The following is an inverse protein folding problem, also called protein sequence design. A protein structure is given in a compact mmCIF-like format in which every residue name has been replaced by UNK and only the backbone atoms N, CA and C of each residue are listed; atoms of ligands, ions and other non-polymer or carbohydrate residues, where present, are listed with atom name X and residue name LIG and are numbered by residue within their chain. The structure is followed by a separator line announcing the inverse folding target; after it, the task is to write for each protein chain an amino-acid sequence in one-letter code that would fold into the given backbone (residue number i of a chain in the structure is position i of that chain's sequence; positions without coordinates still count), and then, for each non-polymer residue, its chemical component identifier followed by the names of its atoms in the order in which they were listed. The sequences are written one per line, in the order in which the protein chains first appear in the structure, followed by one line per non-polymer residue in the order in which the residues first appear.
data_IF_272411412369
#
_entry.id   IF_272411412369
#
_cell.length_a   1.000
_cell.length_b   1.000
_cell.length_c   1.000
_cell.angle_alpha   90.00
_cell.angle_beta   90.00
_cell.angle_gamma   90.00
#
_symmetry.space_group_name_H-M   'P 1'
#
loop_
_entity.id
_entity.type
_entity.pdbx_description
1 polymer ?
#
# COMPACT_ATOMS: atom_id res chain seq x y z
N UNK A 1 10.62 0.85 -1.44
CA UNK A 1 9.99 -0.31 -2.61
C UNK A 1 8.50 0.18 -1.82
N UNK A 2 8.04 -0.07 -2.91
CA UNK A 2 6.06 -0.01 -2.89
C UNK A 2 5.79 -1.68 -3.09
N UNK A 3 4.71 -1.97 -1.97
CA UNK A 3 3.97 -3.66 -2.44
C UNK A 3 2.22 -2.94 -2.73
N UNK A 4 1.63 -2.59 -3.92
CA UNK A 4 0.73 -1.85 -3.75
C UNK A 4 0.37 -3.32 -4.08
N UNK A 5 -1.44 -3.16 -4.20
CA UNK A 5 -2.54 -3.99 -4.87
C UNK A 5 -3.75 -3.74 -3.94
N UNK A 6 -4.66 -4.91 -4.27
CA UNK A 6 -6.06 -4.99 -3.85
C UNK A 6 -5.78 -5.10 -2.57
N UNK A 7 -7.21 -5.29 -1.56
CA UNK A 7 -7.28 -5.86 -0.52
C UNK A 7 -6.86 -6.93 0.00
N UNK A 8 -6.80 -7.83 0.89
CA UNK A 8 -6.43 -9.07 0.65
C UNK A 8 -5.64 -10.06 -0.25
N UNK A 9 -5.03 -9.00 -0.67
CA UNK A 9 -4.03 -9.51 -1.89
C UNK A 9 -2.65 -10.62 -1.78
N UNK A 10 -2.38 -10.01 -0.25
CA UNK A 10 -1.16 -10.68 0.75
C UNK A 10 0.01 -9.67 0.65
N UNK A 11 -0.14 -9.15 0.29
CA UNK A 11 1.08 -7.82 0.37
C UNK A 11 1.53 -7.49 1.45
N UNK A 12 1.45 -7.59 2.70
CA UNK A 12 1.87 -7.69 3.89
C UNK A 12 2.54 -8.92 4.14
N UNK A 13 1.97 -10.08 3.98
CA UNK A 13 2.77 -11.92 3.59
C UNK A 13 4.02 -11.64 2.80
N UNK A 14 3.68 -11.09 1.36
CA UNK A 14 4.98 -10.85 0.53
C UNK A 14 5.54 -9.86 0.95
N UNK A 15 6.08 -8.85 1.98
CA UNK A 15 6.64 -7.94 2.73
C UNK A 15 7.65 -8.15 3.75
N UNK A 16 7.29 -9.25 4.16
CA UNK A 16 7.32 -9.85 5.23
C UNK A 16 8.29 -11.14 5.25
N UNK A 17 8.50 -11.58 3.87
CA UNK A 17 8.98 -12.70 3.15
C UNK A 17 10.14 -12.25 2.35
N UNK A 18 9.59 -10.75 1.69
CA UNK A 18 10.96 -9.93 1.14
C UNK A 18 11.66 -9.12 2.02
N UNK A 19 11.60 -9.01 3.30
CA UNK A 19 12.32 -8.13 4.63
C UNK A 19 12.82 -9.38 5.01
N UNK A 20 12.59 -10.56 5.16
CA UNK A 20 13.76 -11.95 5.68
C UNK A 20 15.06 -11.60 4.72
N UNK A 21 14.46 -12.10 3.50
CA UNK A 21 15.31 -12.30 2.50
C UNK A 21 15.97 -11.19 2.16
N UNK A 22 15.88 -9.81 2.48
CA UNK A 22 16.96 -8.59 2.36
C UNK A 22 17.71 -8.83 3.75
N UNK A 23 17.06 -8.84 5.07
CA UNK A 23 18.05 -8.71 6.15
C UNK A 23 19.20 -9.89 6.13
N UNK A 24 18.78 -11.04 5.78
CA UNK A 24 19.64 -12.15 5.24
C UNK A 24 20.63 -11.72 4.11
N UNK A 25 20.54 -10.84 3.65
CA UNK A 25 21.83 -10.32 2.80
C UNK A 25 22.87 -9.43 3.61
N UNK A 26 22.22 -9.09 4.88
CA UNK A 26 22.82 -8.05 5.85
C UNK A 26 22.77 -6.57 6.00
N UNK A 27 21.48 -5.88 4.98
CA UNK A 27 21.03 -5.00 4.79
C UNK A 27 19.54 -5.08 5.89
N UNK A 28 20.13 -4.15 6.66
CA UNK A 28 18.59 -3.10 7.35
C UNK A 28 16.90 -3.27 6.32
N UNK A 29 16.46 -3.28 7.09
CA UNK A 29 14.93 -3.46 6.83
C UNK A 29 13.94 -2.63 7.70
N UNK A 30 13.41 -1.44 7.02
CA UNK A 30 12.17 -1.01 7.47
C UNK A 30 10.97 -1.30 6.94
N UNK A 31 10.00 -1.68 7.96
CA UNK A 31 8.97 -2.52 7.72
C UNK A 31 7.75 -1.34 7.92
N UNK A 32 6.67 -0.51 6.75
CA UNK A 32 5.79 0.35 7.36
C UNK A 32 4.61 0.13 6.62
N UNK A 33 3.59 0.37 7.06
CA UNK A 33 2.28 0.24 5.98
C UNK A 33 1.50 0.88 5.42
N UNK A 34 0.69 1.85 4.42
CA UNK A 34 -0.25 2.38 4.56
C UNK A 34 -1.29 2.68 5.25
N UNK A 35 -1.90 1.96 6.22
CA UNK A 35 -2.63 1.66 7.26
C UNK A 35 -2.19 2.67 8.77
N UNK A 36 -0.76 2.73 8.85
CA UNK A 36 -0.23 3.91 9.92
C UNK A 36 -0.90 4.77 9.45
N UNK A 37 -0.66 5.39 8.16
CA UNK A 37 -1.30 6.76 7.85
C UNK A 37 -2.95 7.31 7.69
N UNK A 38 -3.53 6.09 7.88
CA UNK A 38 -4.86 6.61 8.26
C UNK A 38 -5.49 7.86 8.51
N UNK A 39 -6.29 8.63 8.02
CA UNK A 39 -7.12 9.68 8.32
C UNK A 39 -7.72 9.90 9.45
N UNK A 40 -8.61 10.20 10.02
CA UNK A 40 -9.61 10.34 11.18
C UNK A 40 -10.82 9.86 10.43
N UNK A 41 -11.68 9.39 11.20
CA UNK A 41 -13.02 8.68 11.02
C UNK A 41 -13.93 9.88 10.42
N UNK A 42 -13.79 10.78 10.93
CA UNK A 42 -14.53 12.16 10.73
C UNK A 42 -14.17 12.82 9.16
N UNK A 43 -12.89 12.85 8.81
CA UNK A 43 -12.16 12.92 8.08
C UNK A 43 -12.99 11.88 7.06
N UNK A 44 -12.28 11.11 7.16
CA UNK A 44 -12.54 9.79 5.83
C UNK A 44 -13.59 9.19 5.43
N UNK A 45 -14.84 9.37 6.36
CA UNK A 45 -16.31 9.43 5.88
C UNK A 45 -17.07 10.34 5.79
N UNK A 46 -16.39 12.01 5.81
CA UNK A 46 -17.39 12.64 4.85
C UNK A 46 -18.04 12.66 3.72
N UNK A 47 -17.48 11.87 2.93
CA UNK A 47 -18.40 11.51 1.38
C UNK A 47 -19.50 10.24 2.14
N UNK A 48 -19.62 10.10 2.97
CA UNK A 48 -20.57 8.31 3.45
C UNK A 48 -19.91 7.14 3.90
N UNK A 49 -20.09 6.61 4.72
CA UNK A 49 -19.83 5.18 5.17
C UNK A 49 -19.32 4.43 3.68
N UNK A 50 -20.34 4.21 2.89
CA UNK A 50 -20.02 3.33 1.69
C UNK A 50 -19.87 4.26 0.75
N UNK A 51 -19.14 4.98 0.66
CA UNK A 51 -18.84 6.14 -0.50
C UNK A 51 -17.79 5.45 -1.03
N UNK A 52 -17.45 4.78 -2.28
CA UNK A 52 -16.17 4.56 -2.77
C UNK A 52 -15.18 5.32 -3.18
N UNK A 53 -15.24 6.99 -3.52
CA UNK A 53 -14.81 7.65 -3.84
C UNK A 53 -14.12 8.38 -2.01
N UNK A 54 -14.89 8.28 -1.23
CA UNK A 54 -14.27 8.16 -0.38
C UNK A 54 -13.14 7.43 0.36
N UNK A 55 -13.56 5.98 0.30
CA UNK A 55 -12.28 4.96 0.09
C UNK A 55 -11.16 5.46 -0.58
N UNK A 56 -11.07 5.65 -1.73
CA UNK A 56 -9.79 5.77 -2.88
C UNK A 56 -9.03 7.28 -2.05
N UNK A 57 -10.01 8.34 -2.12
CA UNK A 57 -9.86 9.87 -2.38
C UNK A 57 -9.56 10.24 -0.60
N UNK A 58 -9.87 10.11 0.33
CA UNK A 58 -10.19 10.17 1.67
C UNK A 58 -9.36 9.38 2.88
N UNK A 59 -9.18 8.51 2.71
CA UNK A 59 -8.42 7.16 3.23
C UNK A 59 -7.39 7.57 4.10
N UNK A 60 -6.26 8.45 3.75
CA UNK A 60 -5.09 8.38 4.15
C UNK A 60 -4.63 9.85 4.20
N UNK A 61 -3.50 10.16 4.90
CA UNK A 61 -3.01 11.42 5.30
C UNK A 61 -1.36 11.22 4.75
N UNK A 62 -1.38 11.88 3.40
CA UNK A 62 -0.32 11.54 2.22
C UNK A 62 0.54 12.38 2.62
N UNK A 63 0.39 13.94 3.11
CA UNK A 63 0.99 15.05 3.66
C UNK A 63 2.11 14.11 4.87
N UNK A 64 1.03 14.06 5.56
CA UNK A 64 1.86 13.30 7.12
C UNK A 64 2.93 12.11 6.32
N UNK A 65 2.28 11.17 5.72
CA UNK A 65 3.03 10.09 5.47
C UNK A 65 4.89 10.62 4.43
N UNK A 66 4.35 11.81 3.93
CA UNK A 66 5.50 12.58 3.04
C UNK A 66 6.51 13.22 4.25
N UNK A 67 5.65 14.14 5.34
CA UNK A 67 6.65 14.38 6.37
C UNK A 67 7.50 14.04 7.42
N UNK A 68 6.94 12.56 7.53
CA UNK A 68 7.55 12.05 8.92
C UNK A 68 7.85 9.98 8.34
N UNK A 69 7.94 10.26 7.17
CA UNK A 69 8.59 9.24 6.53
C UNK A 69 9.47 8.57 5.08
N UNK A 70 8.23 9.14 4.17
CA UNK A 70 9.04 9.23 2.87
C UNK A 70 10.60 10.11 2.37
N UNK A 71 9.92 11.45 3.08
CA UNK A 71 11.14 12.68 2.81
C UNK A 71 12.29 12.21 3.61
N UNK A 72 12.16 12.01 5.13
CA UNK A 72 13.45 12.06 6.13
C UNK A 72 14.05 10.25 5.21
N UNK A 73 13.60 9.70 4.97
CA UNK A 73 14.24 8.48 4.21
C UNK A 73 14.64 8.39 2.89
N UNK A 74 14.14 9.77 2.30
CA UNK A 74 14.42 9.63 0.59
C UNK A 74 15.92 10.54 0.87
N UNK A 75 16.56 10.77 -0.99
CA UNK A 75 17.49 11.34 -1.03
C UNK A 75 17.74 12.64 -0.17
N UNK A 76 19.13 12.68 0.40
CA UNK A 76 19.12 13.97 1.42
C UNK A 76 18.35 14.10 2.63
N UNK A 77 17.40 13.63 2.74
CA UNK A 77 16.88 12.97 4.19
C UNK A 77 17.38 12.97 5.29
N UNK A 78 16.84 13.37 6.23
CA UNK A 78 17.86 13.79 7.96
C UNK A 78 17.63 12.45 8.61
N UNK A 79 17.03 10.77 7.85
CA UNK A 79 16.72 9.61 8.33
C UNK A 79 16.35 9.11 9.46
N UNK A 80 15.29 10.66 10.45
CA UNK A 80 14.67 10.54 11.73
C UNK A 80 13.66 10.68 10.78
N UNK A 81 12.36 8.85 11.78
CA UNK A 81 11.28 8.62 10.52
C UNK A 81 10.05 8.10 11.79
N UNK A 82 9.45 7.86 11.46
CA UNK A 82 7.72 7.38 11.72
C UNK A 82 7.07 6.03 10.74
N UNK A 83 7.25 5.18 11.79
CA UNK A 83 6.53 4.40 10.69
C UNK A 83 4.80 4.44 10.49
N UNK A 84 4.10 5.22 11.67
CA UNK A 84 2.75 5.40 11.50
C UNK A 84 2.56 6.66 12.43
N UNK A 85 1.29 7.39 12.17
CA UNK A 85 1.11 8.88 13.05
C UNK A 85 0.02 8.52 13.57
N UNK A 86 -0.65 7.13 12.89
CA UNK A 86 -2.56 7.52 13.64
C UNK A 86 -2.66 5.26 13.56
N UNK A 87 -3.53 5.09 14.64
CA UNK A 87 -4.04 3.85 15.03
C UNK A 87 -5.11 3.48 14.51
N UNK A 88 -5.66 3.44 13.52
CA UNK A 88 -6.75 2.85 12.59
C UNK A 88 -8.04 1.91 13.70
N UNK A 89 -7.52 0.82 14.13
CA UNK A 89 -8.59 0.67 15.30
C UNK A 89 -9.15 1.76 16.36
N UNK A 90 -8.55 2.02 16.86
CA UNK A 90 -9.07 3.30 17.91
C UNK A 90 -9.27 4.33 17.36
N UNK A 91 -9.13 4.71 16.52
CA UNK A 91 -9.39 5.85 15.41
C UNK A 91 -8.32 7.36 16.06
N UNK A 92 -7.30 6.74 16.79
CA UNK A 92 -6.33 8.03 17.46
C UNK A 92 -5.28 7.97 16.97
N UNK A 93 -4.50 9.19 17.28
CA UNK A 93 -3.02 9.99 16.60
C UNK A 93 -2.33 8.41 17.55
N UNK A 94 -1.08 8.63 17.21
CA UNK A 94 -0.22 7.70 17.80
C UNK A 94 0.79 8.52 18.50
N UNK A 95 1.69 8.41 19.53
CA UNK A 95 2.23 9.35 19.97
C UNK A 95 3.30 9.24 19.09
N UNK A 96 4.17 10.60 19.73
CA UNK A 96 5.20 11.21 18.77
C UNK A 96 6.47 10.30 19.17
N UNK A 97 6.79 9.51 18.40
CA UNK A 97 7.65 8.72 18.78
C UNK A 97 8.73 8.74 17.24
N UNK A 98 10.01 8.95 16.91
CA UNK A 98 10.97 8.46 16.14
C UNK A 98 12.22 7.90 15.98
N UNK A 99 12.38 7.15 15.19
CA UNK A 99 13.33 6.45 14.79
C UNK A 99 14.47 6.92 14.03
N UNK A 100 15.75 6.33 13.99
CA UNK A 100 16.87 6.80 13.32
C UNK A 100 17.24 5.47 12.11
N UNK A 101 17.33 6.34 10.65
CA UNK A 101 17.22 4.99 10.03
C UNK A 101 18.79 4.72 9.65
N UNK A 102 19.00 3.16 9.77
CA UNK A 102 20.42 3.09 8.91
C UNK A 102 20.84 3.40 7.47
N UNK A 103 22.29 4.09 7.21
CA UNK A 103 22.31 4.80 5.78
C UNK A 103 21.70 3.83 4.85
N UNK A 104 21.98 2.52 4.86
CA UNK A 104 21.68 1.48 3.50
C UNK A 104 20.35 0.71 4.24
N UNK A 105 19.26 1.03 4.90
CA UNK A 105 18.08 0.30 4.99
C UNK A 105 17.47 0.50 3.74
N UNK A 106 16.69 -0.43 3.70
CA UNK A 106 15.71 -0.71 2.54
C UNK A 106 14.10 -0.36 3.14
N UNK A 107 13.69 0.55 2.83
CA UNK A 107 12.17 0.35 3.27
C UNK A 107 11.17 -0.12 2.52
N UNK A 108 10.31 -1.43 2.76
CA UNK A 108 9.35 -1.73 2.39
C UNK A 108 7.97 -1.43 2.91
N UNK A 109 7.08 -1.05 1.97
CA UNK A 109 6.12 0.13 2.13
C UNK A 109 4.84 -0.76 1.81
N UNK A 110 3.74 -1.38 2.35
CA UNK A 110 2.85 -2.35 1.75
C UNK A 110 1.80 -1.11 1.96
N UNK A 111 0.32 -1.46 1.13
CA UNK A 111 -0.29 -0.92 1.32
C UNK A 111 -1.64 -0.75 -0.13
N UNK A 112 -2.30 -0.35 0.15
CA UNK A 112 -3.46 0.23 -1.51
C UNK A 112 -3.04 1.35 -1.63
N UNK A 113 -3.27 1.76 -2.98
CA UNK A 113 -3.15 3.06 -3.82
C UNK A 113 -2.10 3.17 -3.89
N UNK A 114 -0.83 2.58 -3.85
CA UNK A 114 0.50 3.51 -3.62
C UNK A 114 0.62 3.70 -4.77
N UNK A 115 0.57 3.34 -6.10
CA UNK A 115 1.33 4.48 -7.34
C UNK A 115 0.61 5.01 -7.89
N UNK A 116 -0.07 5.88 -7.30
CA UNK A 116 -1.10 7.19 -6.98
C UNK A 116 0.06 8.52 -7.35
N UNK A 117 -0.16 9.34 -8.20
CA UNK A 117 0.78 10.59 -8.53
C UNK A 117 1.49 11.15 -7.46
N UNK A 118 0.18 11.03 -6.19
CA UNK A 118 1.23 11.68 -5.20
C UNK A 118 2.32 11.18 -3.98
N UNK A 119 2.26 9.56 -4.65
CA UNK A 119 3.49 8.84 -3.98
C UNK A 119 4.12 8.28 -4.99
N UNK A 120 4.17 8.20 -6.25
CA UNK A 120 4.85 7.44 -7.22
C UNK A 120 6.44 7.62 -7.66
N UNK A 121 6.99 9.15 -6.97
CA UNK A 121 8.02 9.65 -7.90
C UNK A 121 9.52 8.87 -6.05
N UNK A 122 8.42 8.76 -4.88
CA UNK A 122 8.73 8.24 -3.54
C UNK A 122 9.45 6.88 -3.68
N UNK A 123 9.28 5.94 -5.01
CA UNK A 123 9.43 4.88 -4.75
C UNK A 123 10.38 4.38 -5.93
N UNK A 124 11.96 4.08 -5.42
CA UNK A 124 12.58 3.39 -6.37
C UNK A 124 12.46 1.98 -6.79
N UNK A 125 11.46 1.22 -6.27
CA UNK A 125 10.95 -0.22 -6.98
C UNK A 125 9.63 0.18 -6.69
N UNK A 126 8.80 -0.70 -7.81
CA UNK A 126 7.39 -0.94 -7.30
C UNK A 126 6.82 -2.29 -7.48
N UNK A 127 6.41 -2.95 -6.81
CA UNK A 127 5.73 -4.27 -7.39
C UNK A 127 4.29 -3.98 -6.98
N UNK A 128 3.30 -4.69 -8.06
CA UNK A 128 1.92 -4.69 -7.62
C UNK A 128 1.37 -5.81 -7.84
N UNK A 129 0.73 -6.31 -6.45
CA UNK A 129 0.11 -8.15 -6.35
C UNK A 129 -1.31 -7.78 -7.15
N UNK A 130 -1.52 -8.30 -7.95
CA UNK A 130 -3.14 -9.11 -8.27
C UNK A 130 -3.16 -10.42 -7.96
N UNK A 131 -4.80 -10.19 -7.90
CA UNK A 131 -5.51 -11.56 -7.32
C UNK A 131 -6.93 -10.79 -7.97
N UNK A 132 -7.63 -11.85 -7.82
CA UNK A 132 -9.28 -11.94 -8.84
C UNK A 132 -10.04 -11.06 -7.82
N UNK A 133 -10.90 -10.51 -8.14
CA UNK A 133 -11.65 -9.75 -6.86
C UNK A 133 -12.72 -10.55 -6.48
N UNK A 134 -12.99 -11.69 -6.93
CA UNK A 134 -13.69 -12.67 -5.88
C UNK A 134 -12.92 -13.47 -5.34
N UNK A 135 -11.31 -13.35 -5.35
CA UNK A 135 -10.77 -14.23 -4.18
C UNK A 135 -10.57 -13.05 -3.29
N UNK A 136 -9.93 -12.53 -3.53
CA UNK A 136 -10.09 -10.82 -3.10
C UNK A 136 -11.20 -10.79 -1.48
N UNK A 137 -12.85 -11.43 -1.71
CA UNK A 137 -13.73 -10.88 -1.13
C UNK A 137 -13.75 -12.38 -0.19
N UNK A 138 -13.13 -13.38 -1.06
CA UNK A 138 -13.08 -15.21 -0.42
C UNK A 138 -12.15 -14.80 1.09
N UNK A 139 -10.87 -13.78 0.78
CA UNK A 139 -9.97 -14.05 1.52
C UNK A 139 -10.27 -12.93 3.06
N UNK A 140 -11.04 -11.98 2.36
CA UNK A 140 -11.23 -10.84 3.05
C UNK A 140 -12.50 -11.45 4.42
N UNK A 141 -13.40 -12.49 3.89
CA UNK A 141 -14.14 -12.74 4.74
C UNK A 141 -13.70 -13.85 5.95
N UNK A 142 -12.58 -14.21 5.44
CA UNK A 142 -11.81 -15.48 6.08
C UNK A 142 -10.92 -13.88 7.18
N UNK A 143 -10.85 -13.29 7.01
CA UNK A 143 -9.45 -12.51 7.62
C UNK A 143 -10.67 -11.26 8.97
N UNK A 144 -11.27 -11.10 8.10
CA UNK A 144 -12.68 -10.10 8.76
C UNK A 144 -13.91 -10.13 9.24
N UNK A 145 -14.47 -11.44 9.04
CA UNK A 145 -15.43 -11.63 9.74
C UNK A 145 -15.60 -11.29 11.02
N UNK A 146 -14.68 -11.88 12.12
CA UNK A 146 -14.50 -11.70 13.36
C UNK A 146 -14.43 -9.99 13.90
N UNK A 147 -13.91 -9.46 12.87
CA UNK A 147 -13.84 -7.71 13.01
C UNK A 147 -15.19 -6.49 12.62
N UNK A 148 -16.10 -7.23 12.02
CA UNK A 148 -16.78 -6.31 11.52
C UNK A 148 -18.24 -7.44 11.58
N UNK A 149 -18.48 -8.76 11.96
CA UNK A 149 -19.62 -9.39 13.35
C UNK A 149 -19.92 -10.20 12.33
N UNK A 150 -20.40 -10.20 10.77
CA UNK A 150 -20.97 -11.40 9.94
C UNK A 150 -19.90 -11.87 8.47
N UNK A 151 -19.88 -12.40 7.75
CA UNK A 151 -19.34 -12.84 6.20
C UNK A 151 -20.34 -11.63 5.55
N UNK A 152 -21.66 -11.91 5.51
CA UNK A 152 -22.52 -10.77 5.06
C UNK A 152 -22.30 -9.44 5.10
N UNK A 153 -21.74 -8.62 6.53
CA UNK A 153 -21.29 -7.58 6.56
C UNK A 153 -20.12 -7.30 5.69
N UNK A 154 -18.83 -7.93 5.59
CA UNK A 154 -17.98 -7.99 5.00
C UNK A 154 -18.29 -8.24 3.54
N UNK A 155 -19.11 -9.21 2.82
CA UNK A 155 -19.07 -9.02 1.12
C UNK A 155 -20.30 -7.58 1.01
N UNK A 156 -20.90 -7.38 2.32
CA UNK A 156 -21.35 -6.00 1.32
C UNK A 156 -20.77 -4.66 1.54
N UNK A 157 -19.92 -4.80 2.36
CA UNK A 157 -18.68 -3.65 2.53
C UNK A 157 -17.65 -3.50 1.66
N UNK A 158 -17.48 -4.97 0.65
CA UNK A 158 -16.56 -4.94 -0.33
C UNK A 158 -16.99 -4.70 -1.69
N UNK A 159 -19.01 -4.87 -1.63
CA UNK A 159 -19.65 -4.60 -3.26
C UNK A 159 -19.89 -3.12 -3.23
N UNK A 160 -20.00 -2.57 -1.96
CA UNK A 160 -20.29 -0.86 -2.08
C UNK A 160 -19.36 -0.56 -2.08
N UNK A 161 -18.29 -0.54 -1.22
CA UNK A 161 -16.97 0.39 -0.98
C UNK A 161 -15.79 -0.18 -1.61
N UNK A 162 -15.11 -1.05 -1.37
CA UNK A 162 -13.81 -0.92 -1.09
C UNK A 162 -13.95 -1.63 -2.29
N UNK A 163 -14.12 -2.60 -3.55
CA UNK A 163 -14.10 -2.77 -4.84
C UNK A 163 -14.45 -2.19 -5.70
N UNK A 164 -15.70 -1.09 -5.30
CA UNK A 164 -15.77 -0.07 -6.31
C UNK A 164 -14.36 1.14 -5.91
N UNK A 165 -14.34 1.36 -5.20
CA UNK A 165 -13.14 2.49 -4.83
C UNK A 165 -11.55 1.39 -5.39
N UNK A 166 -11.32 0.77 -5.53
CA UNK A 166 -10.32 0.05 -6.28
C UNK A 166 -10.29 0.07 -7.73
N UNK A 167 -11.34 -0.27 -8.22
CA UNK A 167 -12.12 0.05 -9.70
C UNK A 167 -11.97 1.40 -10.35
N UNK A 168 -11.94 2.49 -9.25
CA UNK A 168 -11.64 3.75 -9.30
C UNK A 168 -9.76 4.25 -9.63
N UNK A 169 -9.12 3.85 -8.83
CA UNK A 169 -7.88 3.14 -8.54
C UNK A 169 -7.12 2.92 -9.74
N UNK A 170 -7.72 1.41 -10.21
CA UNK A 170 -7.01 1.54 -11.56
C UNK A 170 -7.12 1.87 -12.58
N UNK A 171 -8.79 1.99 -12.57
CA UNK A 171 -9.08 3.02 -14.27
C UNK A 171 -7.94 4.55 -14.33
N UNK A 172 -8.03 5.25 -13.02
CA UNK A 172 -7.48 6.55 -12.84
C UNK A 172 -6.00 6.04 -13.23
N UNK A 173 -5.18 5.32 -12.41
CA UNK A 173 -4.24 5.29 -12.62
C UNK A 173 -3.42 4.28 -13.11
N UNK A 174 -3.86 2.75 -13.73
CA UNK A 174 -3.38 2.08 -14.11
C UNK A 174 -1.69 1.17 -13.53
N UNK A 175 -2.09 1.24 -12.40
CA UNK A 175 -0.93 0.58 -11.26
C UNK A 175 -0.27 -0.24 -12.48
N UNK A 176 -0.91 -1.41 -12.91
CA UNK A 176 -0.16 -2.32 -14.00
C UNK A 176 0.72 -2.00 -14.60
N UNK A 177 0.92 -1.07 -15.32
CA UNK A 177 1.20 0.02 -16.20
C UNK A 177 2.67 0.63 -15.16
N UNK A 178 2.34 1.05 -14.13
CA UNK A 178 3.65 1.67 -13.41
C UNK A 178 4.48 0.60 -12.54
N UNK A 179 4.27 -0.54 -12.42
CA UNK A 179 4.77 -1.63 -11.56
C UNK A 179 5.90 -1.97 -12.17
N UNK A 180 7.16 -2.15 -11.73
CA UNK A 180 8.51 -2.99 -12.29
C UNK A 180 8.50 -4.24 -11.89
N UNK A 181 7.68 -4.95 -11.35
CA UNK A 181 7.18 -6.24 -11.46
C UNK A 181 5.83 -6.67 -10.91
N UNK A 182 4.67 -7.44 -11.68
CA UNK A 182 3.26 -7.91 -11.13
C UNK A 182 3.44 -8.97 -10.44
N UNK A 183 2.81 -9.49 -9.53
CA UNK A 183 2.81 -10.74 -8.57
C UNK A 183 1.52 -11.17 -8.95
N UNK A 184 0.96 -12.00 -9.87
CA UNK A 184 -0.19 -12.51 -9.67
C UNK A 184 -0.35 -13.76 -8.35
N UNK A 185 -1.22 -12.85 -7.40
CA UNK A 185 -0.96 -14.12 -6.25
C UNK A 185 -2.43 -14.96 -6.20
N UNK A 186 -3.07 -15.07 -7.19
CA UNK A 186 -4.32 -16.01 -6.79
C UNK A 186 -4.22 -17.03 -6.33
N UNK A 187 -3.17 -17.97 -6.71
CA UNK A 187 -2.73 -18.50 -5.59
C UNK A 187 -1.52 -18.69 -4.66
N UNK A 188 -1.55 -18.40 -3.49
CA UNK A 188 -0.49 -18.35 -2.76
C UNK A 188 0.55 -19.07 -2.47
N UNK A 189 0.47 -20.67 -3.40
CA UNK A 189 1.61 -21.40 -2.76
C UNK A 189 1.79 -21.76 -4.21
N UNK A 190 1.58 -20.61 -5.31
CA UNK A 190 2.27 -20.93 -6.68
C UNK A 190 2.03 -19.35 -7.46
N UNK A 191 2.79 -18.24 -6.87
CA UNK A 191 2.95 -17.17 -7.24
C UNK A 191 3.29 -17.36 -8.86
N UNK A 192 2.82 -16.02 -9.62
CA UNK A 192 3.42 -15.87 -11.07
C UNK A 192 4.49 -14.59 -10.82
N UNK A 193 5.16 -14.41 -12.03
CA UNK A 193 6.32 -13.18 -11.57
C UNK A 193 5.74 -12.96 -12.99
N UNK A 194 5.65 -11.21 -13.24
CA UNK A 194 5.90 -10.77 -14.51
C UNK A 194 6.37 -9.40 -14.17
N UNK A 195 7.83 -9.23 -15.35
CA UNK A 195 8.68 -7.93 -15.16
C UNK A 195 8.14 -7.15 -16.45
N UNK A 196 7.88 -5.91 -15.75
CA UNK A 196 8.12 -5.10 -16.79
C UNK A 196 8.76 -5.27 -17.84
N UNK A 197 8.69 -4.41 -19.01
CA UNK A 197 9.29 -5.09 -20.63
C UNK A 197 10.68 -3.69 -19.98
N UNK A 198 11.46 -3.76 -20.75
CA UNK A 198 12.97 -2.50 -21.06
C UNK A 198 11.92 -1.98 -21.81
N UNK A 199 11.21 -1.94 -22.74
CA UNK A 199 10.60 -0.60 -23.50
C UNK A 199 9.28 0.16 -22.31
N UNK A 200 8.90 -0.15 -21.46
CA UNK A 200 8.11 -0.25 -20.49
C UNK A 200 9.30 1.15 -19.60
N UNK A 201 10.64 0.39 -19.22
CA UNK A 201 11.06 1.33 -18.50
C UNK A 201 11.53 2.48 -19.40
N UNK A 202 11.93 2.77 -20.75
CA UNK A 202 12.56 3.66 -21.51
C UNK A 202 11.33 4.85 -20.89
N UNK A 203 10.44 4.45 -21.47
CA UNK A 203 9.33 5.03 -21.78
C UNK A 203 8.86 6.17 -20.47
N UNK A 204 9.03 5.66 -19.06
CA UNK A 204 9.30 5.80 -17.93
C UNK A 204 10.12 7.05 -17.40
N UNK A 205 11.58 6.88 -17.87
CA UNK A 205 12.58 7.35 -17.61
C UNK A 205 12.20 9.51 -18.54
N UNK A 206 11.47 8.68 -20.02
CA UNK A 206 11.13 10.04 -20.52
C UNK A 206 10.53 10.94 -20.17
N UNK A 207 9.77 10.52 -19.49
CA UNK A 207 8.46 11.41 -18.87
C UNK A 207 9.01 11.90 -17.68
N UNK A 208 10.20 11.21 -16.91
CA UNK A 208 10.01 12.09 -15.51
C UNK A 208 11.35 13.04 -15.73
N UNK A 209 11.56 13.28 -17.41
CA UNK A 209 12.70 14.67 -17.60
C UNK A 209 12.10 15.43 -18.36
N UNK A 210 11.05 15.45 -18.43
CA UNK A 210 10.17 16.86 -18.80
C UNK A 210 9.46 17.24 -17.86
#
# INVERSE_FOLDING_TARGET
MAIDGPDAAGKTTLGDELAALIQATGRPVIRASVDGFHRPRVARLTRGTESPEGYYRDSFDYPALHEVLLTPLGPGGHRRYRRAVFDHPTDSPLPYATEYAPHDAVLLFDGVFLLRPELIDAWDFRIFVTVPFEETVRRAVLRDRDLFGSEAIVRQRYAERYLPGQRIYLEEVRPESLADVMVDNADPQAPQLRWASAADHRRRGEKASR
#
